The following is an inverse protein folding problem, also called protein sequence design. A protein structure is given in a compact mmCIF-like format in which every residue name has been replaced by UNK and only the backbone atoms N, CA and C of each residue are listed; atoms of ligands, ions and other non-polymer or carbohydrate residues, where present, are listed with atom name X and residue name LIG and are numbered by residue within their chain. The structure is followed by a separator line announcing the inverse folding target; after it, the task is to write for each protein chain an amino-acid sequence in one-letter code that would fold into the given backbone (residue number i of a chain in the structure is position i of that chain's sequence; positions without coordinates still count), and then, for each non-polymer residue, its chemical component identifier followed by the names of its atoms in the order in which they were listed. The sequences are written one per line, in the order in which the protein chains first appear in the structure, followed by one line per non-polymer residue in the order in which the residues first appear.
data_IF_645289472914
#
_entry.id   IF_645289472914
#
_cell.length_a   1.000
_cell.length_b   1.000
_cell.length_c   1.000
_cell.angle_alpha   90.00
_cell.angle_beta   90.00
_cell.angle_gamma   90.00
#
_symmetry.space_group_name_H-M   'P 1'
#
loop_
_entity.id
_entity.type
_entity.pdbx_description
1 polymer ?
#
# COMPACT_ATOMS: atom_id res chain seq x y z
N UNK A 1 -1.57 -4.11 4.65
CA UNK A 1 -2.86 -4.15 5.30
C UNK A 1 -3.50 -4.66 3.48
N UNK A 2 -4.77 -4.99 3.32
CA UNK A 2 -5.91 -5.41 2.36
C UNK A 2 -6.59 -4.72 2.67
N UNK A 3 -7.42 -5.04 1.24
CA UNK A 3 -8.65 -4.28 0.65
C UNK A 3 -9.83 -5.71 0.95
N UNK A 4 -10.45 -5.74 2.02
CA UNK A 4 -11.75 -6.72 1.71
C UNK A 4 -12.05 -6.81 0.17
N UNK A 5 -12.68 -5.81 -0.43
CA UNK A 5 -13.36 -6.05 -1.54
C UNK A 5 -12.52 -6.07 -2.63
N UNK A 6 -10.78 -5.72 -3.03
CA UNK A 6 -10.54 -5.94 -4.15
C UNK A 6 -9.52 -7.05 -3.70
N UNK A 7 -9.34 -7.87 -2.34
CA UNK A 7 -8.17 -8.68 -2.42
C UNK A 7 -6.31 -7.85 -2.19
N UNK A 8 -6.80 -6.75 -2.35
CA UNK A 8 -5.39 -6.32 -2.83
C UNK A 8 -4.90 -5.43 -1.84
N UNK A 9 -3.63 -5.09 -1.78
CA UNK A 9 -2.99 -4.44 -0.72
C UNK A 9 -2.71 -2.81 -1.03
N UNK A 10 -3.04 -2.45 0.85
CA UNK A 10 -2.46 -0.55 0.17
C UNK A 10 -0.53 -0.42 -0.13
N UNK A 11 -0.84 0.51 -1.34
CA UNK A 11 0.77 0.44 -1.85
C UNK A 11 1.16 1.98 -2.13
N UNK A 12 2.69 2.32 -1.72
CA UNK A 12 2.96 3.22 -2.29
C UNK A 12 3.12 3.46 -4.07
N UNK A 13 2.75 4.02 -4.38
CA UNK A 13 2.66 3.78 -6.10
C UNK A 13 4.40 4.17 -6.26
N UNK A 14 4.87 3.20 -7.50
CA UNK A 14 6.44 3.17 -7.27
C UNK A 14 7.32 3.43 -6.30
N UNK A 15 7.17 3.27 -5.13
CA UNK A 15 7.60 2.90 -4.13
C UNK A 15 8.14 4.21 -4.06
N UNK A 16 7.68 5.60 -4.28
CA UNK A 16 8.24 6.64 -3.95
C UNK A 16 8.57 7.09 -2.46
N UNK A 17 9.56 8.11 -2.30
CA UNK A 17 9.96 8.27 -1.25
C UNK A 17 9.24 9.86 -0.80
N UNK A 18 8.95 10.77 -2.07
CA UNK A 18 8.42 12.22 -1.60
C UNK A 18 7.38 12.49 -1.10
N UNK A 19 7.46 12.95 -0.51
CA UNK A 19 6.19 13.83 0.22
C UNK A 19 5.07 13.90 -1.00
N UNK A 20 3.69 13.28 -0.72
CA UNK A 20 2.53 13.76 -1.27
C UNK A 20 2.49 12.35 -2.27
N UNK A 21 3.44 11.44 -2.22
CA UNK A 21 3.14 9.98 -2.82
C UNK A 21 2.39 9.71 -2.75
N UNK A 22 1.48 9.06 -4.33
CA UNK A 22 0.14 8.39 -4.08
C UNK A 22 0.30 7.04 -3.75
N UNK A 23 -1.26 7.04 -2.91
CA UNK A 23 -1.30 5.61 -2.39
C UNK A 23 -2.70 5.34 -3.22
N UNK A 24 -1.82 3.57 -3.17
CA UNK A 24 -2.89 2.67 -4.77
C UNK A 24 -3.03 1.63 -4.05
N UNK A 25 -3.55 0.90 -5.00
CA UNK A 25 -4.30 -0.66 -4.42
C UNK A 25 -3.64 -1.91 -5.56
N UNK A 26 -2.57 -2.67 -4.97
CA UNK A 26 -2.00 -3.39 -5.82
C UNK A 26 -1.46 -4.69 -5.35
N UNK A 27 -1.54 -5.69 -6.18
CA UNK A 27 -1.37 -6.85 -5.50
C UNK A 27 -0.11 -7.20 -4.14
N UNK A 28 -0.86 -7.94 -3.45
CA UNK A 28 0.02 -7.80 -2.46
C UNK A 28 1.44 -8.67 -2.66
N UNK A 29 2.56 -8.11 -1.97
CA UNK A 29 3.68 -8.56 -1.73
C UNK A 29 4.21 -8.02 -0.59
N UNK A 30 5.00 -8.75 0.05
CA UNK A 30 6.62 -8.32 0.70
C UNK A 30 7.25 -6.99 0.91
N UNK A 31 7.17 -6.36 -0.42
CA UNK A 31 7.79 -5.24 -0.55
C UNK A 31 7.34 -3.92 0.68
N UNK A 32 8.50 -3.11 1.03
CA UNK A 32 8.07 -1.85 1.64
C UNK A 32 7.27 -1.18 1.66
N UNK A 33 7.02 -1.15 0.57
CA UNK A 33 5.93 0.44 0.07
C UNK A 33 4.63 -0.32 0.02
N UNK A 34 4.41 -1.62 0.50
CA UNK A 34 3.11 -1.91 0.90
C UNK A 34 3.03 -2.41 2.25
N UNK A 35 3.91 -2.19 3.25
CA UNK A 35 3.75 -2.50 4.69
C UNK A 35 3.26 -1.46 5.74
N UNK A 36 1.57 -1.60 6.17
CA UNK A 36 0.83 -0.62 6.33
C UNK A 36 0.09 -1.12 7.55
N UNK A 37 -0.14 -0.66 8.93
CA UNK A 37 -0.84 -1.22 9.99
C UNK A 37 -2.12 0.22 9.70
N UNK A 38 -3.66 0.04 10.21
CA UNK A 38 -4.49 1.14 10.86
C UNK A 38 -3.97 1.16 12.23
N UNK A 39 -3.93 2.13 12.80
CA UNK A 39 -3.99 2.54 14.12
C UNK A 39 -5.43 3.45 14.52
N UNK A 40 -6.23 2.69 15.21
CA UNK A 40 -6.97 3.30 15.55
C UNK A 40 -6.90 4.60 16.90
#
# INVERSE_FOLDING_TARGET
MVNAKSGKCLNVNGASKQNGADLIQWPCSDAANSRFRIID
#
